data_IF_532297344483
#
_entry.id   IF_532297344483
#
_cell.length_a   1.000
_cell.length_b   1.000
_cell.length_c   1.000
_cell.angle_alpha   90.00
_cell.angle_beta   90.00
_cell.angle_gamma   90.00
#
_symmetry.space_group_name_H-M   'P 1'
#
loop_
_entity.id
_entity.type
_entity.pdbx_description
1 polymer ?
#
# COMPACT_ATOMS: atom_id res chain seq x y z
N UNK A 1 -2.19 15.88 17.40
CA UNK A 1 -2.09 16.51 19.14
C UNK A 1 -2.41 17.55 19.05
N UNK A 2 -3.34 18.28 19.59
CA UNK A 2 -3.51 19.64 20.36
C UNK A 2 -3.27 19.47 21.95
N UNK A 3 -2.00 20.03 22.11
CA UNK A 3 -2.07 19.94 23.93
C UNK A 3 -2.30 20.99 24.40
N UNK A 4 -3.53 21.38 25.22
CA UNK A 4 -3.27 23.03 26.51
C UNK A 4 -2.92 22.73 27.57
N UNK A 5 -1.86 23.81 28.28
CA UNK A 5 -0.74 23.61 29.18
C UNK A 5 -1.75 25.03 29.54
N UNK A 6 -2.38 25.21 31.24
CA UNK A 6 -2.50 26.20 31.69
C UNK A 6 -1.83 26.13 33.29
N UNK A 7 -1.33 27.26 33.38
CA UNK A 7 -0.48 26.93 34.94
C UNK A 7 -0.73 28.29 35.44
N UNK A 8 -1.33 27.99 36.84
CA UNK A 8 -1.30 29.14 37.70
C UNK A 8 0.20 29.20 38.95
N UNK A 9 0.53 29.86 39.92
CA UNK A 9 1.18 29.83 40.94
C UNK A 9 0.88 30.54 41.75
N UNK A 10 0.99 30.47 43.18
CA UNK A 10 1.35 31.34 44.38
C UNK A 10 2.59 30.74 45.45
N UNK A 11 3.66 31.88 45.62
CA UNK A 11 4.66 31.06 46.28
C UNK A 11 4.79 29.58 45.90
N UNK A 12 5.57 28.45 46.61
CA UNK A 12 6.06 27.76 46.53
C UNK A 12 4.89 26.46 45.75
N UNK A 13 3.46 26.75 45.13
CA UNK A 13 2.52 26.39 44.72
C UNK A 13 2.35 26.14 43.46
N UNK A 14 2.45 25.33 42.73
CA UNK A 14 2.14 25.20 41.30
C UNK A 14 1.00 24.47 41.15
N UNK A 15 -0.02 25.12 40.31
CA UNK A 15 -1.55 23.96 39.59
C UNK A 15 -0.98 24.17 38.72
N UNK A 16 -1.29 23.21 38.04
CA UNK A 16 -1.47 22.86 35.83
C UNK A 16 -2.89 21.96 36.08
N UNK A 17 -3.46 22.70 34.93
CA UNK A 17 -4.39 21.83 34.11
C UNK A 17 -3.74 21.58 32.80
N UNK A 18 -4.23 20.53 32.09
CA UNK A 18 -3.77 19.84 30.78
C UNK A 18 -4.80 19.60 29.96
N UNK A 19 -5.33 19.93 28.83
CA UNK A 19 -6.56 19.17 28.01
C UNK A 19 -5.70 18.80 26.69
N UNK A 20 -6.17 17.83 26.03
CA UNK A 20 -5.84 16.96 24.45
C UNK A 20 -7.08 16.31 23.89
N UNK A 21 -6.82 17.20 22.34
CA UNK A 21 -7.69 16.83 21.18
C UNK A 21 -7.02 16.09 20.82
N UNK A 22 -7.73 14.29 19.87
CA UNK A 22 -6.86 13.59 19.03
C UNK A 22 -7.91 13.57 18.27
N UNK A 23 -6.57 13.15 16.96
CA UNK A 23 -7.78 12.94 15.98
C UNK A 23 -7.98 11.58 15.69
N UNK A 24 -8.80 11.37 14.62
CA UNK A 24 -9.43 9.84 14.76
C UNK A 24 -8.04 9.19 13.22
N UNK A 25 -7.43 8.42 13.42
CA UNK A 25 -6.27 7.86 12.28
C UNK A 25 -7.30 6.58 11.92
N UNK A 26 -6.75 6.56 10.40
CA UNK A 26 -7.82 5.46 9.78
C UNK A 26 -6.56 4.79 8.49
N UNK A 27 -6.08 3.99 8.84
CA UNK A 27 -4.98 3.45 7.76
C UNK A 27 -6.05 2.53 6.66
N UNK A 28 -5.93 3.04 5.58
CA UNK A 28 -6.84 2.03 4.61
C UNK A 28 -5.54 1.85 3.19
N UNK A 29 -5.89 0.73 3.17
CA UNK A 29 -4.66 0.63 1.32
C UNK A 29 -5.39 -0.31 0.19
N UNK A 30 -5.29 0.46 -1.10
CA UNK A 30 -6.59 -0.13 -1.74
C UNK A 30 -5.11 -0.55 -3.27
N UNK A 31 -5.28 -1.95 -3.83
CA UNK A 31 -4.52 -2.47 -5.08
C UNK A 31 -5.60 -2.87 -6.28
N UNK A 32 -4.70 -2.39 -7.34
CA UNK A 32 -5.61 -2.45 -8.88
C UNK A 32 -4.21 -2.70 -9.42
N UNK A 33 -5.01 -3.75 -10.18
CA UNK A 33 -4.24 -4.68 -11.18
C UNK A 33 -4.72 -4.51 -12.58
N UNK A 34 -3.33 -4.24 -13.71
CA UNK A 34 -4.19 -4.40 -14.70
C UNK A 34 -3.49 -5.12 -15.81
N UNK A 35 -3.66 -5.66 -16.78
CA UNK A 35 -2.76 -6.20 -17.93
C UNK A 35 -3.30 -5.50 -19.19
N UNK A 36 -1.91 -5.00 -19.57
CA UNK A 36 -2.18 -4.54 -21.12
C UNK A 36 -2.73 -5.39 -22.15
N UNK A 37 -2.03 -6.49 -22.39
CA UNK A 37 -2.85 -7.50 -22.52
C UNK A 37 -3.65 -8.15 -23.01
N UNK A 38 -4.98 -8.24 -23.97
CA UNK A 38 -6.25 -8.96 -23.43
C UNK A 38 -6.31 -10.23 -24.12
N UNK A 39 -5.30 -10.88 -24.56
CA UNK A 39 -5.52 -12.31 -25.25
C UNK A 39 -3.70 -12.79 -25.59
N UNK A 40 -3.44 -13.66 -25.28
CA UNK A 40 -2.19 -14.20 -26.22
C UNK A 40 -2.11 -15.67 -26.59
N UNK A 41 -1.73 -16.09 -27.89
CA UNK A 41 -1.36 -17.45 -28.93
C UNK A 41 -0.50 -18.10 -28.59
N UNK A 42 0.63 -17.94 -28.37
CA UNK A 42 1.84 -18.81 -27.86
C UNK A 42 2.65 -18.51 -26.95
N UNK A 43 3.57 -19.65 -27.45
CA UNK A 43 4.55 -19.87 -25.73
C UNK A 43 5.54 -18.47 -26.22
N UNK A 44 6.14 -17.93 -25.50
CA UNK A 44 7.11 -16.73 -25.41
C UNK A 44 6.12 -15.43 -25.55
N UNK A 45 5.06 -15.44 -25.82
CA UNK A 45 4.50 -14.09 -25.60
C UNK A 45 4.20 -13.28 -23.88
N UNK A 46 4.81 -12.29 -24.09
CA UNK A 46 5.12 -11.29 -22.83
C UNK A 46 3.55 -10.71 -22.34
N UNK A 47 3.36 -10.82 -21.33
CA UNK A 47 1.94 -10.43 -20.67
C UNK A 47 2.24 -9.03 -19.57
N UNK A 48 2.30 -7.89 -20.00
CA UNK A 48 2.36 -6.84 -18.95
C UNK A 48 1.29 -6.69 -18.42
N UNK A 49 1.55 -6.24 -16.99
CA UNK A 49 1.21 -5.62 -16.06
C UNK A 49 1.44 -4.62 -15.43
N UNK A 50 0.55 -3.80 -14.48
CA UNK A 50 0.42 -2.61 -14.08
C UNK A 50 -0.60 -2.68 -12.93
N UNK A 51 0.66 -2.74 -11.73
CA UNK A 51 -0.33 -2.73 -10.31
C UNK A 51 -0.13 -1.53 -9.53
N UNK A 52 -1.42 -0.63 -9.25
CA UNK A 52 -1.24 0.68 -8.16
C UNK A 52 -1.56 0.38 -7.16
N UNK A 53 -0.87 0.89 -6.23
CA UNK A 53 -0.73 0.39 -4.65
C UNK A 53 -1.42 2.41 -4.28
N UNK A 54 -3.03 2.63 -4.10
CA UNK A 54 -3.19 3.22 -2.98
C UNK A 54 -3.48 3.73 -2.05
N UNK A 55 -2.80 4.73 -0.97
CA UNK A 55 -3.08 4.51 0.33
C UNK A 55 -4.38 5.54 0.40
N UNK A 56 -5.44 4.94 0.43
CA UNK A 56 -7.00 5.39 0.58
C UNK A 56 -6.99 5.76 2.15
N UNK A 57 -6.56 5.68 3.29
CA UNK A 57 -6.54 6.45 4.56
C UNK A 57 -5.86 8.00 5.23
N UNK A 58 -5.97 7.97 6.27
CA UNK A 58 -5.74 9.23 6.72
C UNK A 58 -4.36 9.89 7.41
N UNK A 59 -3.91 8.80 7.36
CA UNK A 59 -2.75 8.77 7.94
C UNK A 59 -1.51 8.44 6.61
N UNK A 60 -0.15 8.21 6.50
CA UNK A 60 1.27 7.74 5.98
C UNK A 60 0.97 6.65 6.16
N UNK A 61 1.40 5.52 5.19
CA UNK A 61 1.43 4.31 5.79
C UNK A 61 3.55 4.21 5.24
N UNK A 62 4.26 3.14 5.88
CA UNK A 62 5.29 2.92 5.99
C UNK A 62 5.55 1.20 5.12
N UNK A 63 6.59 1.11 4.35
CA UNK A 63 7.00 -0.52 4.19
C UNK A 63 5.79 -1.41 3.81
N UNK A 64 5.10 -0.58 3.01
CA UNK A 64 4.11 -1.38 2.12
C UNK A 64 4.66 -2.50 1.31
N UNK A 65 4.55 -3.67 1.53
CA UNK A 65 5.01 -4.99 0.91
C UNK A 65 4.24 -5.22 -0.23
N UNK A 66 4.56 -5.33 -1.67
CA UNK A 66 3.94 -5.62 -2.50
C UNK A 66 4.48 -7.03 -3.61
N UNK A 67 3.64 -7.77 -3.74
CA UNK A 67 3.85 -9.45 -4.26
C UNK A 67 3.10 -9.90 -5.03
N UNK A 68 3.77 -10.55 -6.29
CA UNK A 68 2.83 -11.24 -7.42
C UNK A 68 3.62 -12.22 -7.44
N UNK A 69 3.41 -13.47 -7.02
CA UNK A 69 3.45 -14.79 -7.29
C UNK A 69 4.02 -15.43 -8.23
N UNK A 70 3.40 -15.24 -9.58
CA UNK A 70 3.54 -15.51 -10.78
C UNK A 70 4.19 -14.67 -11.52
N UNK A 71 4.75 -13.66 -11.72
CA UNK A 71 5.56 -12.46 -11.64
C UNK A 71 6.84 -12.55 -11.41
N UNK A 72 6.78 -13.25 -9.99
CA UNK A 72 8.18 -13.33 -8.96
C UNK A 72 8.38 -11.61 -8.44
N UNK A 73 7.15 -10.49 -8.78
CA UNK A 73 7.41 -9.21 -7.96
C UNK A 73 7.77 -9.86 -6.70
N UNK A 74 8.64 -9.15 -6.31
CA UNK A 74 8.94 -8.93 -4.33
C UNK A 74 9.52 -7.44 -4.21
N UNK A 75 8.66 -6.79 -3.85
CA UNK A 75 9.02 -5.20 -3.61
C UNK A 75 8.23 -4.18 -2.30
N UNK A 76 8.98 -3.15 -1.55
CA UNK A 76 8.24 -1.94 -0.75
C UNK A 76 7.98 -1.02 -1.26
N UNK A 77 7.45 -0.43 -1.31
CA UNK A 77 7.19 1.18 -1.04
C UNK A 77 7.48 1.69 0.42
N UNK A 78 8.77 2.65 0.25
CA UNK A 78 9.12 2.51 2.38
C UNK A 78 7.91 3.81 2.48
N UNK A 79 7.35 4.65 1.97
CA UNK A 79 6.25 5.46 2.70
C UNK A 79 5.22 5.58 1.74
N UNK A 80 4.26 5.82 2.14
CA UNK A 80 2.89 5.85 1.07
C UNK A 80 1.95 7.63 1.64
N UNK A 81 2.00 8.65 1.90
CA UNK A 81 1.39 9.64 2.70
C UNK A 81 -0.14 9.27 1.64
N UNK A 82 -1.15 9.61 2.64
CA UNK A 82 -2.36 9.84 2.24
C UNK A 82 -2.96 10.12 0.68
N UNK A 83 -3.72 9.40 0.55
CA UNK A 83 -4.19 9.87 -0.86
C UNK A 83 -2.98 9.40 -2.15
N UNK A 84 -1.96 9.33 -1.65
CA UNK A 84 -1.01 8.99 -2.62
C UNK A 84 -0.75 7.60 -3.38
N UNK A 85 -0.53 7.33 -4.40
CA UNK A 85 -0.04 6.17 -5.33
C UNK A 85 0.81 5.90 -5.79
N UNK A 86 1.66 4.78 -6.20
CA UNK A 86 2.70 4.32 -7.07
C UNK A 86 2.26 2.81 -7.74
N UNK A 87 2.77 3.09 -8.67
CA UNK A 87 2.45 2.28 -10.23
C UNK A 87 4.16 1.55 -9.69
N UNK A 88 3.32 0.33 -9.87
CA UNK A 88 4.09 -0.86 -10.20
C UNK A 88 4.25 -1.38 -11.41
N UNK A 89 5.33 -1.65 -12.44
CA UNK A 89 5.36 -2.91 -13.46
C UNK A 89 5.91 -3.53 -13.23
N UNK A 90 5.24 -5.08 -13.91
CA UNK A 90 5.78 -6.02 -14.16
C UNK A 90 5.54 -7.11 -15.07
N UNK A 91 6.11 -8.11 -15.58
CA UNK A 91 6.09 -9.06 -16.49
C UNK A 91 5.70 -10.47 -16.70
N UNK A 92 5.00 -10.87 -17.16
CA UNK A 92 4.97 -12.48 -17.37
C UNK A 92 5.03 -13.53 -18.58
N UNK A 93 6.12 -14.12 -19.18
CA UNK A 93 6.09 -15.12 -20.22
C UNK A 93 5.39 -16.03 -20.30
N UNK A 94 4.40 -16.19 -21.36
CA UNK A 94 3.27 -17.08 -21.37
C UNK A 94 3.71 -18.85 -21.91
N UNK A 95 3.56 -19.53 -21.02
CA UNK A 95 4.09 -21.10 -21.63
C UNK A 95 3.07 -21.92 -21.86
N UNK A 96 4.03 -23.23 -21.95
CA UNK A 96 3.19 -24.41 -22.90
C UNK A 96 1.73 -24.45 -21.86
N UNK A 97 2.30 -24.45 -20.94
CA UNK A 97 1.08 -24.77 -19.88
C UNK A 97 -0.09 -24.00 -19.68
N UNK A 98 -0.03 -22.77 -20.06
CA UNK A 98 -0.82 -21.23 -19.85
C UNK A 98 -1.67 -21.75 -21.21
N UNK A 99 -0.94 -21.72 -22.66
CA UNK A 99 -1.47 -22.41 -23.64
C UNK A 99 -2.44 -23.56 -23.58
N UNK A 100 -2.27 -24.71 -22.87
CA UNK A 100 -2.88 -25.93 -22.95
C UNK A 100 -4.38 -25.23 -21.69
N UNK A 101 -4.26 -24.38 -20.78
CA UNK A 101 -4.87 -24.07 -19.93
C UNK A 101 -5.91 -23.19 -20.53
N UNK A 102 -5.55 -22.65 -21.78
CA UNK A 102 -6.50 -21.34 -22.06
C UNK A 102 -6.36 -19.70 -21.09
N UNK A 103 -5.60 -19.87 -19.84
CA UNK A 103 -5.80 -18.75 -19.46
C UNK A 103 -4.19 -18.66 -18.69
N UNK A 104 -4.66 -17.46 -18.19
CA UNK A 104 -2.87 -17.10 -17.21
C UNK A 104 -3.80 -16.41 -16.22
N UNK A 105 -3.81 -17.00 -14.92
CA UNK A 105 -4.75 -16.56 -13.53
C UNK A 105 -3.64 -15.43 -12.60
N UNK A 106 -3.48 -14.45 -12.43
CA UNK A 106 -2.39 -12.96 -11.98
C UNK A 106 -2.98 -12.76 -10.90
N UNK A 107 -2.89 -12.86 -9.90
CA UNK A 107 -2.81 -12.46 -8.60
C UNK A 107 -1.79 -11.34 -7.62
N UNK A 108 -1.60 -10.13 -7.26
CA UNK A 108 -1.12 -9.30 -6.99
C UNK A 108 -1.87 -9.39 -5.35
N UNK A 109 -0.90 -8.70 -4.33
CA UNK A 109 -0.83 -8.38 -3.53
C UNK A 109 -0.11 -7.27 -2.71
N UNK A 110 -0.76 -6.44 -1.91
CA UNK A 110 0.27 -5.41 -0.94
C UNK A 110 -0.95 -5.29 0.69
N UNK A 111 0.50 -5.27 1.47
CA UNK A 111 -0.18 -5.37 2.86
C UNK A 111 1.09 -4.14 3.54
N UNK A 112 0.58 -3.39 4.74
CA UNK A 112 1.24 -2.48 4.91
C UNK A 112 1.78 -3.42 6.57
N UNK A 113 3.69 -3.49 6.19
CA UNK A 113 4.49 -3.81 7.38
C UNK A 113 4.03 -2.96 8.81
N UNK A 114 4.08 -4.29 9.87
CA UNK A 114 3.35 -3.62 10.86
C UNK A 114 2.95 -1.95 11.32
N UNK A 115 1.63 -1.66 11.40
CA UNK A 115 1.22 -0.36 11.96
C UNK A 115 2.02 -0.24 13.56
N UNK A 116 3.22 0.28 13.60
CA UNK A 116 3.62 1.23 14.58
C UNK A 116 2.42 1.78 15.60
#
# INVERSE_FOLDING_TARGET
KVDNTASAAVGSVNVSASESVSATQLPALSITKTATESTFAAVGDVLNYTIVVTNTGNVTLSNVAVSDPLTGLNTSIASLAPLASQSIVTSYTVTQADIDAGKVDNTASAAVGTVN
#
